data_IF_027353701206
#
_entry.id   IF_027353701206
#
_cell.length_a   1.000
_cell.length_b   1.000
_cell.length_c   1.000
_cell.angle_alpha   90.00
_cell.angle_beta   90.00
_cell.angle_gamma   90.00
#
_symmetry.space_group_name_H-M   'P 1'
#
loop_
_entity.id
_entity.type
_entity.pdbx_description
1 polymer ?
#
# COMPACT_ATOMS: atom_id res chain seq x y z
N UNK A 1 26.89 -8.46 14.16
CA UNK A 1 26.13 -7.15 13.05
C UNK A 1 26.01 -8.37 11.90
N UNK A 2 24.64 -8.98 11.74
CA UNK A 2 24.92 -9.49 10.27
C UNK A 2 24.23 -8.31 9.37
N UNK A 3 24.92 -8.24 8.36
CA UNK A 3 24.35 -7.85 7.25
C UNK A 3 23.55 -9.00 6.13
N UNK A 4 22.22 -8.38 5.79
CA UNK A 4 21.80 -8.41 5.56
C UNK A 4 21.07 -8.24 3.95
N UNK A 5 21.62 -9.28 3.09
CA UNK A 5 22.38 -8.72 1.72
C UNK A 5 20.93 -8.69 0.75
N UNK A 6 20.56 -7.29 0.55
CA UNK A 6 19.15 -7.05 -0.07
C UNK A 6 19.25 -7.76 -1.99
N UNK A 7 18.89 -8.96 -2.02
CA UNK A 7 18.41 -9.82 -3.26
C UNK A 7 18.06 -8.56 -4.32
N UNK A 8 18.77 -8.58 -4.96
CA UNK A 8 18.28 -7.27 -6.06
C UNK A 8 18.43 -8.03 -7.60
N UNK A 9 16.89 -8.19 -8.18
CA UNK A 9 16.44 -9.16 -9.46
C UNK A 9 16.74 -8.13 -10.94
N UNK A 10 16.86 -8.42 -11.41
CA UNK A 10 17.31 -8.24 -12.95
C UNK A 10 15.94 -7.96 -13.91
N UNK A 11 16.01 -6.79 -14.86
CA UNK A 11 14.91 -6.69 -15.67
C UNK A 11 14.01 -7.62 -16.24
N UNK A 12 14.28 -9.07 -16.63
CA UNK A 12 13.76 -10.18 -16.83
C UNK A 12 13.20 -11.00 -15.87
N UNK A 13 13.77 -10.88 -14.73
CA UNK A 13 13.40 -11.69 -13.57
C UNK A 13 12.22 -10.14 -12.92
N UNK A 14 12.03 -8.73 -13.68
CA UNK A 14 10.70 -7.73 -12.78
C UNK A 14 9.83 -8.53 -14.38
N UNK A 15 10.11 -8.97 -15.20
CA UNK A 15 8.75 -10.00 -15.83
C UNK A 15 8.44 -11.06 -15.21
N UNK A 16 9.25 -11.69 -14.60
CA UNK A 16 9.52 -13.09 -14.05
C UNK A 16 8.82 -12.91 -12.54
N UNK A 17 9.31 -11.34 -11.89
CA UNK A 17 8.84 -11.25 -10.41
C UNK A 17 7.71 -9.98 -10.73
N UNK A 18 7.25 -9.77 -11.88
CA UNK A 18 5.85 -8.76 -12.22
C UNK A 18 4.56 -10.21 -11.68
N UNK A 19 5.48 -11.49 -11.97
CA UNK A 19 4.28 -12.26 -11.34
C UNK A 19 4.59 -12.17 -9.30
N UNK A 20 5.84 -12.16 -9.47
CA UNK A 20 5.90 -11.93 -7.61
C UNK A 20 6.41 -10.48 -7.17
N UNK A 21 5.93 -9.48 -7.59
CA UNK A 21 5.03 -8.12 -6.99
C UNK A 21 3.60 -8.37 -7.32
N UNK A 22 3.58 -10.05 -6.96
CA UNK A 22 2.05 -10.10 -6.38
C UNK A 22 2.17 -10.33 -4.94
N UNK A 23 3.16 -9.58 -4.41
CA UNK A 23 3.38 -9.59 -2.71
C UNK A 23 3.65 -8.43 -2.08
N UNK A 24 3.12 -6.94 -3.52
CA UNK A 24 2.33 -5.62 -2.58
C UNK A 24 0.98 -5.72 -2.63
N UNK A 25 0.54 -6.48 -4.00
CA UNK A 25 -0.88 -6.25 -4.07
C UNK A 25 -1.57 -8.05 -3.50
N UNK A 26 -0.45 -8.96 -2.75
CA UNK A 26 -1.24 -10.01 -2.14
C UNK A 26 -2.45 -9.63 -1.37
N UNK A 27 -2.96 -9.71 -2.22
CA UNK A 27 -5.00 -10.38 -1.74
C UNK A 27 -4.07 -11.61 -0.50
N UNK A 28 -4.36 -11.50 0.71
CA UNK A 28 -3.85 -12.24 1.61
C UNK A 28 -4.99 -13.51 0.61
N UNK A 29 -4.47 -14.86 0.73
CA UNK A 29 -5.61 -15.84 0.05
C UNK A 29 -6.69 -15.62 0.90
N UNK A 30 -7.38 -15.31 0.74
CA UNK A 30 -8.67 -14.97 1.50
C UNK A 30 -8.88 -16.68 1.64
N UNK A 31 -8.58 -17.41 2.33
CA UNK A 31 -9.00 -19.03 2.50
C UNK A 31 -10.72 -18.90 2.35
N UNK A 32 -11.49 -19.55 1.51
CA UNK A 32 -13.07 -20.19 2.02
C UNK A 32 -13.02 -21.16 2.42
N UNK A 33 -13.87 -21.08 3.24
CA UNK A 33 -14.54 -23.17 3.61
C UNK A 33 -14.77 -23.72 2.31
N UNK A 34 -15.51 -24.77 2.68
CA UNK A 34 -16.15 -25.20 1.37
C UNK A 34 -17.40 -24.84 1.10
N UNK A 35 -17.95 -23.89 1.85
CA UNK A 35 -19.22 -23.22 1.64
C UNK A 35 -18.72 -22.01 1.44
N UNK A 36 -17.96 -20.99 0.75
CA UNK A 36 -17.46 -19.76 0.52
C UNK A 36 -17.28 -18.66 1.90
N UNK A 37 -17.41 -19.35 3.12
CA UNK A 37 -17.41 -18.79 4.33
C UNK A 37 -16.16 -17.84 4.04
N UNK A 38 -15.63 -16.72 5.01
CA UNK A 38 -14.02 -16.54 5.08
C UNK A 38 -13.75 -16.81 6.62
N UNK A 39 -12.37 -17.50 5.94
CA UNK A 39 -11.40 -18.08 7.28
C UNK A 39 -10.22 -17.19 6.79
N UNK A 40 -9.51 -16.51 7.88
CA UNK A 40 -8.49 -16.45 7.71
C UNK A 40 -7.60 -16.99 8.48
N UNK A 41 -6.08 -16.91 8.09
CA UNK A 41 -4.91 -17.51 8.55
C UNK A 41 -4.97 -17.26 10.05
N UNK A 42 -4.09 -17.89 10.60
CA UNK A 42 -3.67 -17.60 12.08
C UNK A 42 -4.24 -18.36 13.01
N UNK A 43 -4.60 -18.39 14.21
CA UNK A 43 -4.73 -18.59 15.67
C UNK A 43 -5.71 -17.55 16.62
N UNK A 44 -6.82 -18.27 16.51
CA UNK A 44 -8.02 -16.45 16.79
C UNK A 44 -8.64 -17.32 18.03
N UNK A 45 -8.62 -16.52 19.66
CA UNK A 45 -9.59 -17.05 20.46
C UNK A 45 -10.53 -16.65 20.56
N UNK A 46 -11.74 -17.04 21.46
CA UNK A 46 -12.99 -16.58 21.50
C UNK A 46 -13.37 -15.46 21.52
N UNK A 47 -12.34 -14.73 22.74
CA UNK A 47 -12.55 -12.80 22.74
C UNK A 47 -12.34 -11.98 21.51
N UNK A 48 -11.63 -12.44 20.79
CA UNK A 48 -11.22 -12.01 18.88
C UNK A 48 -12.47 -12.12 18.75
N UNK A 49 -12.95 -13.52 18.19
CA UNK A 49 -14.38 -13.70 17.46
C UNK A 49 -15.62 -12.98 17.91
N UNK A 50 -15.55 -13.02 18.80
CA UNK A 50 -16.48 -11.55 19.66
C UNK A 50 -16.26 -10.36 19.84
N UNK A 51 -15.22 -9.83 19.43
CA UNK A 51 -14.81 -8.39 19.68
C UNK A 51 -14.70 -8.09 21.00
N UNK A 52 -14.81 -8.78 21.55
CA UNK A 52 -14.25 -8.57 23.46
C UNK A 52 -12.39 -8.42 23.78
N UNK A 53 -12.33 -7.14 23.32
CA UNK A 53 -11.07 -6.68 23.19
C UNK A 53 -10.25 -6.66 24.67
N UNK A 54 -9.32 -6.57 25.49
CA UNK A 54 -8.47 -5.95 26.95
C UNK A 54 -8.45 -4.34 26.55
N UNK A 55 -8.62 -3.65 25.17
CA UNK A 55 -8.11 -2.38 24.82
C UNK A 55 -9.57 -1.59 24.46
N UNK A 56 -9.50 -0.51 24.47
CA UNK A 56 -10.58 0.19 23.44
C UNK A 56 -9.96 0.49 21.88
N UNK A 57 -8.26 0.85 22.59
CA UNK A 57 -7.36 1.84 21.64
C UNK A 57 -6.44 0.20 20.83
N UNK A 58 -6.21 0.62 19.75
CA UNK A 58 -5.07 0.64 18.87
C UNK A 58 -3.83 0.72 18.09
N UNK A 59 -2.70 1.20 18.03
CA UNK A 59 -2.27 1.78 18.05
C UNK A 59 -2.41 3.73 17.39
N UNK A 60 -3.53 4.35 18.20
CA UNK A 60 -4.06 5.09 18.04
C UNK A 60 -5.50 5.82 17.57
N UNK A 61 -5.80 4.05 16.98
CA UNK A 61 -7.07 3.64 16.24
C UNK A 61 -7.89 3.25 17.32
N UNK A 62 -9.18 4.36 17.68
CA UNK A 62 -10.04 3.31 18.61
C UNK A 62 -10.61 2.51 18.04
N UNK A 63 -11.43 1.34 19.09
CA UNK A 63 -12.27 0.55 18.67
C UNK A 63 -13.82 1.39 18.14
N UNK A 64 -14.46 0.88 16.81
CA UNK A 64 -15.76 1.17 16.27
C UNK A 64 -16.69 0.17 16.03
N UNK A 65 -17.97 0.22 16.54
CA UNK A 65 -18.77 -0.65 16.32
C UNK A 65 -18.96 -0.25 14.94
N UNK A 66 -19.55 -0.98 14.01
CA UNK A 66 -19.93 -0.92 12.65
C UNK A 66 -20.65 -2.05 12.04
N UNK A 67 -21.69 -2.07 11.42
CA UNK A 67 -22.57 -2.90 10.87
C UNK A 67 -21.28 -3.57 9.19
N UNK A 68 -21.13 -4.90 9.13
CA UNK A 68 -20.41 -5.52 8.15
C UNK A 68 -20.85 -6.02 7.25
N UNK A 69 -22.14 -5.44 6.09
CA UNK A 69 -21.99 -5.92 5.27
C UNK A 69 -21.34 -6.61 3.89
N UNK A 70 -21.28 -8.03 3.98
CA UNK A 70 -20.64 -8.62 2.27
C UNK A 70 -21.01 -8.12 1.24
N UNK A 71 -20.36 -7.38 0.28
CA UNK A 71 -20.70 -7.07 -1.04
C UNK A 71 -20.89 -8.45 -2.04
N UNK A 72 -21.61 -7.99 -2.98
CA UNK A 72 -20.99 -9.33 -4.30
C UNK A 72 -20.13 -8.94 -4.54
N UNK A 73 -19.57 -10.37 -4.78
CA UNK A 73 -17.76 -10.68 -5.39
C UNK A 73 -17.79 -9.36 -6.31
N UNK A 74 -19.19 -9.30 -7.51
CA UNK A 74 -18.64 -8.62 -8.47
C UNK A 74 -18.17 -7.39 -8.27
N UNK A 75 -19.10 -6.08 -7.19
CA UNK A 75 -18.91 -5.42 -6.18
C UNK A 75 -17.63 -5.02 -5.94
N UNK A 76 -17.12 -6.43 -5.69
CA UNK A 76 -16.09 -5.96 -4.42
C UNK A 76 -14.75 -5.97 -5.86
N UNK A 77 -14.87 -6.35 -6.68
CA UNK A 77 -13.98 -6.82 -7.80
C UNK A 77 -13.79 -5.38 -8.62
N UNK A 78 -15.08 -4.70 -8.61
CA UNK A 78 -15.66 -3.72 -9.41
C UNK A 78 -14.98 -2.19 -8.63
N UNK A 79 -14.89 -2.10 -7.21
CA UNK A 79 -14.37 -1.25 -6.51
C UNK A 79 -12.81 -1.25 -6.29
N UNK A 80 -12.52 -2.66 -6.36
CA UNK A 80 -10.82 -2.92 -6.54
C UNK A 80 -9.96 -2.47 -7.27
N UNK A 81 -10.89 -2.31 -8.69
CA UNK A 81 -10.06 -1.94 -10.00
C UNK A 81 -10.40 -0.23 -10.36
N UNK A 82 -11.41 -0.09 -9.25
CA UNK A 82 -11.52 1.75 -9.22
C UNK A 82 -10.39 1.95 -8.08
N UNK A 83 -9.96 1.48 -6.61
CA UNK A 83 -8.78 1.76 -5.92
C UNK A 83 -7.72 1.54 -6.92
N UNK A 84 -7.60 0.67 -7.74
CA UNK A 84 -5.97 0.20 -8.37
C UNK A 84 -5.95 0.96 -9.48
N UNK A 85 -7.11 1.32 -10.29
CA UNK A 85 -6.66 1.66 -11.34
C UNK A 85 -6.67 0.87 -12.66
N UNK A 86 -6.45 1.24 -13.80
CA UNK A 86 -6.01 0.11 -15.03
C UNK A 86 -4.83 0.76 -15.36
N UNK A 87 -3.89 -0.02 -16.12
CA UNK A 87 -2.74 0.11 -16.85
C UNK A 87 -2.83 -0.87 -17.89
N UNK A 88 -2.47 -0.35 -19.35
CA UNK A 88 -2.13 -1.07 -20.59
C UNK A 88 -0.96 -2.04 -20.77
N UNK A 89 -0.67 -2.63 -21.34
CA UNK A 89 0.12 -3.92 -21.81
C UNK A 89 1.37 -3.51 -21.05
N UNK A 90 1.51 -2.54 -21.61
CA UNK A 90 2.98 -1.77 -21.57
C UNK A 90 3.19 -1.07 -19.85
N UNK A 91 2.17 -1.22 -19.39
CA UNK A 91 1.91 -0.80 -17.79
C UNK A 91 2.04 0.88 -17.53
N UNK A 92 1.16 1.82 -18.37
CA UNK A 92 1.18 3.08 -18.79
C UNK A 92 -0.62 3.09 -17.92
N UNK A 93 -0.65 4.00 -17.20
CA UNK A 93 -1.84 4.03 -16.50
C UNK A 93 -2.75 4.48 -17.39
N UNK A 94 -3.86 3.88 -17.60
CA UNK A 94 -4.87 4.44 -18.59
C UNK A 94 -6.01 5.15 -17.65
N UNK A 95 -6.15 4.76 -16.52
CA UNK A 95 -7.85 5.14 -15.64
C UNK A 95 -6.72 5.19 -14.11
N UNK A 96 -6.64 6.53 -13.90
CA UNK A 96 -6.10 6.47 -12.28
C UNK A 96 -7.21 6.17 -11.46
N UNK A 97 -6.88 5.19 -10.64
CA UNK A 97 -7.17 4.82 -9.24
C UNK A 97 -6.95 5.59 -7.98
N UNK A 98 -7.57 5.49 -6.95
CA UNK A 98 -8.53 6.02 -6.23
C UNK A 98 -6.83 6.27 -4.97
N UNK A 99 -6.57 5.32 -4.87
CA UNK A 99 -5.42 5.42 -3.95
C UNK A 99 -4.17 6.28 -4.89
N UNK A 100 -3.93 6.20 -6.09
CA UNK A 100 -3.19 7.44 -6.17
C UNK A 100 -3.34 8.68 -6.07
N UNK A 101 -4.56 8.90 -6.16
CA UNK A 101 -5.42 10.13 -6.22
C UNK A 101 -5.64 10.50 -4.56
N UNK A 102 -5.62 9.87 -3.39
CA UNK A 102 -5.08 10.03 -2.47
C UNK A 102 -3.85 10.44 -1.81
N UNK A 103 -2.70 9.65 -2.81
CA UNK A 103 -1.78 10.41 -2.26
C UNK A 103 -1.36 10.80 -2.66
N UNK A 104 -1.51 11.38 -3.85
CA UNK A 104 -1.44 13.19 -4.35
C UNK A 104 -1.77 13.74 -3.63
N UNK A 105 -2.66 13.99 -3.08
CA UNK A 105 -3.45 14.97 -2.49
C UNK A 105 -2.65 15.04 -1.19
N UNK A 106 -2.10 13.61 -0.31
CA UNK A 106 -1.20 14.17 0.75
C UNK A 106 -0.25 14.18 0.37
N UNK A 107 0.22 14.27 -1.00
CA UNK A 107 1.64 14.40 -1.18
C UNK A 107 1.92 16.21 -1.44
N UNK A 108 0.70 16.98 -1.50
CA UNK A 108 0.35 18.42 -2.45
C UNK A 108 0.29 19.39 -0.79
N UNK A 109 -0.57 18.69 -0.19
CA UNK A 109 -1.83 19.03 1.69
C UNK A 109 -0.90 19.15 2.49
N UNK A 110 -0.18 18.04 2.70
CA UNK A 110 0.23 17.04 3.44
C UNK A 110 1.44 16.84 4.03
N UNK A 111 2.29 17.58 3.02
CA UNK A 111 3.58 17.11 3.14
C UNK A 111 4.37 17.52 4.39
N UNK A 112 4.06 18.35 5.05
CA UNK A 112 4.89 18.39 6.26
C UNK A 112 4.41 17.17 7.52
N UNK A 113 3.07 17.34 7.36
CA UNK A 113 2.58 15.91 8.23
C UNK A 113 3.12 14.76 7.78
N UNK A 114 3.49 14.30 6.60
CA UNK A 114 4.11 13.06 6.40
C UNK A 114 5.58 12.72 6.63
N UNK A 115 6.27 13.98 6.82
CA UNK A 115 7.69 14.22 7.05
C UNK A 115 7.59 14.21 8.61
N UNK A 116 6.66 14.75 9.26
CA UNK A 116 6.59 15.00 11.27
C UNK A 116 6.14 13.15 11.51
N UNK A 117 5.06 12.67 10.77
CA UNK A 117 4.42 11.24 11.77
C UNK A 117 5.16 10.14 10.94
N UNK A 118 5.81 10.48 9.48
CA UNK A 118 6.14 8.88 8.78
C UNK A 118 7.30 8.92 8.74
N UNK A 119 8.05 10.13 8.77
CA UNK A 119 9.80 10.34 8.59
C UNK A 119 10.02 10.51 7.04
N UNK A 120 8.86 10.33 6.35
CA UNK A 120 8.91 10.76 4.66
C UNK A 120 10.34 11.54 4.33
N UNK A 121 10.98 10.83 3.59
CA UNK A 121 11.82 11.86 2.95
C UNK A 121 11.16 12.61 1.51
N UNK A 122 12.22 13.33 1.10
CA UNK A 122 11.45 14.77 -0.32
C UNK A 122 11.57 13.87 -1.75
N UNK A 123 12.05 12.61 -1.65
CA UNK A 123 12.01 11.07 -2.77
C UNK A 123 10.92 10.54 -2.05
N UNK A 124 10.62 10.35 -1.27
CA UNK A 124 9.24 9.06 -0.72
C UNK A 124 7.89 10.42 -1.56
N UNK A 125 7.83 11.52 -1.22
CA UNK A 125 6.96 12.41 -1.05
C UNK A 125 6.67 12.90 -2.78
N UNK A 126 8.02 12.88 -3.66
CA UNK A 126 7.99 13.21 -4.88
C UNK A 126 7.29 11.59 -5.68
N UNK A 127 7.66 10.69 -4.65
CA UNK A 127 6.99 9.37 -5.60
C UNK A 127 5.62 9.67 -5.20
N UNK A 128 5.22 9.63 -4.34
CA UNK A 128 3.62 10.37 -3.32
C UNK A 128 2.62 11.41 -4.54
N UNK A 129 3.35 12.16 -5.25
CA UNK A 129 3.18 12.69 -6.04
C UNK A 129 2.66 12.26 -7.80
N UNK A 130 3.29 11.03 -7.87
CA UNK A 130 3.02 10.54 -8.89
C UNK A 130 2.59 9.23 -8.65
N UNK A 131 1.62 9.03 -7.90
CA UNK A 131 0.62 8.35 -7.32
C UNK A 131 1.24 6.83 -6.65
N UNK A 132 2.81 6.94 -6.34
CA UNK A 132 3.44 5.43 -5.68
C UNK A 132 3.67 6.00 -4.72
N UNK A 133 2.52 4.57 -3.74
CA UNK A 133 3.43 4.09 -2.21
C UNK A 133 4.56 4.28 -1.79
N UNK A 134 5.00 4.45 -0.78
CA UNK A 134 6.55 4.97 -0.30
C UNK A 134 6.71 2.91 0.04
N UNK A 135 7.60 2.74 0.06
CA UNK A 135 8.11 1.03 0.94
C UNK A 135 7.82 1.39 2.30
N UNK A 136 6.98 0.43 2.44
CA UNK A 136 6.46 -0.19 3.76
C UNK A 136 5.34 0.70 4.13
N UNK A 137 4.39 0.96 3.23
CA UNK A 137 3.52 1.80 3.71
C UNK A 137 2.27 0.76 2.91
N UNK A 138 0.96 1.41 3.77
CA UNK A 138 0.22 1.00 2.49
C UNK A 138 -1.07 1.72 2.45
N UNK A 139 -2.34 2.21 1.85
CA UNK A 139 -3.31 3.22 2.02
C UNK A 139 -4.65 2.51 2.08
N UNK A 140 -4.44 2.05 3.57
CA UNK A 140 -5.47 1.04 4.09
C UNK A 140 -7.29 1.82 3.82
N UNK A 141 -8.51 0.70 3.70
CA UNK A 141 -9.48 1.03 3.75
C UNK A 141 -10.00 1.26 5.18
N UNK A 142 -10.10 1.87 5.88
CA UNK A 142 -10.88 2.34 7.69
C UNK A 142 -11.84 0.81 7.58
N UNK A 143 -12.85 1.36 6.90
CA UNK A 143 -13.87 0.13 6.33
C UNK A 143 -13.54 -0.73 5.35
N UNK A 144 -13.46 -1.64 5.36
CA UNK A 144 -12.68 -2.77 4.09
C UNK A 144 -13.54 -2.90 3.20
N UNK A 145 -13.30 -2.86 1.65
CA UNK A 145 -14.33 -3.11 0.33
C UNK A 145 -15.51 -4.49 0.59
N UNK A 146 -14.53 -5.64 1.44
CA UNK A 146 -14.77 -6.64 2.00
C UNK A 146 -15.97 -6.56 3.10
N UNK A 147 -16.71 -5.20 3.80
CA UNK A 147 -17.71 -4.89 4.85
C UNK A 147 -18.34 -3.83 4.08
N UNK A 148 -18.60 -3.68 2.68
CA UNK A 148 -18.90 -2.29 2.17
C UNK A 148 -18.37 -0.79 2.00
N UNK A 149 -17.43 -0.86 2.60
CA UNK A 149 -16.30 0.00 2.69
C UNK A 149 -16.39 0.81 1.21
N UNK A 150 -16.56 2.47 0.92
CA UNK A 150 -16.18 3.35 -0.17
C UNK A 150 -15.13 3.13 -0.76
N UNK A 151 -14.76 3.65 -1.74
CA UNK A 151 -13.65 4.49 -1.90
C UNK A 151 -13.50 5.83 -2.24
N UNK A 152 -13.28 6.30 -1.06
CA UNK A 152 -13.39 7.90 -0.58
C UNK A 152 -12.19 7.81 0.29
N UNK A 153 -11.57 9.72 0.26
CA UNK A 153 -10.34 9.88 1.07
C UNK A 153 -10.81 9.89 2.12
N UNK A 154 -12.21 9.75 2.74
CA UNK A 154 -12.75 9.93 4.34
C UNK A 154 -12.32 8.69 4.71
N UNK A 155 -12.54 7.40 3.91
CA UNK A 155 -12.15 5.83 4.40
C UNK A 155 -10.60 5.37 4.15
N UNK A 156 -9.82 6.48 3.52
CA UNK A 156 -8.46 6.00 3.46
C UNK A 156 -7.69 7.09 4.65
N UNK A 157 -6.79 5.67 5.05
CA UNK A 157 -5.57 5.57 6.02
C UNK A 157 -4.01 5.55 5.07
N UNK A 158 -2.87 6.52 5.53
CA UNK A 158 -1.43 5.92 5.13
C UNK A 158 -1.33 5.70 6.23
N UNK A 159 -0.73 4.54 6.30
CA UNK A 159 0.03 3.38 7.24
C UNK A 159 0.51 2.67 7.08
N UNK A 160 1.13 2.36 7.85
CA UNK A 160 2.74 1.40 8.32
C UNK A 160 2.59 0.34 8.07
N UNK A 161 3.06 -0.90 7.10
CA UNK A 161 2.69 -2.54 6.96
C UNK A 161 2.50 -3.03 8.47
N UNK A 162 3.42 -3.15 9.51
CA UNK A 162 2.78 -4.10 10.75
C UNK A 162 1.45 -3.56 11.17
N UNK A 163 1.54 -2.18 11.25
CA UNK A 163 0.34 -1.82 12.14
C UNK A 163 -1.35 -2.16 11.22
N UNK A 164 -1.13 -2.10 10.08
CA UNK A 164 -1.95 -2.35 9.36
C UNK A 164 -2.51 -3.39 8.94
N UNK A 165 -0.85 -4.89 9.24
CA UNK A 165 -1.85 -6.47 9.06
C UNK A 165 -2.23 -6.40 10.42
N UNK A 166 -1.94 -5.76 11.34
CA UNK A 166 -1.62 -6.12 12.84
C UNK A 166 -3.26 -5.90 13.23
N UNK A 167 -4.18 -4.77 12.53
CA UNK A 167 -5.76 -4.29 12.05
C UNK A 167 -6.84 -5.86 11.37
N UNK A 168 -6.05 -6.22 10.68
CA UNK A 168 -6.75 -7.24 9.98
C UNK A 168 -6.09 -8.62 11.34
N UNK A 169 -4.91 -9.38 11.13
CA UNK A 169 -5.04 -10.13 11.69
C UNK A 169 -5.58 -10.29 13.09
N UNK A 170 -5.32 -9.20 13.41
CA UNK A 170 -5.40 -9.45 14.97
C UNK A 170 -6.90 -9.26 15.50
N UNK A 171 -7.57 -8.22 14.61
CA UNK A 171 -9.01 -7.83 15.57
C UNK A 171 -9.72 -7.83 14.22
N UNK A 172 -9.57 -7.59 12.83
CA UNK A 172 -11.16 -7.48 12.26
C UNK A 172 -11.34 -9.26 11.78
N UNK A 173 -10.11 -9.68 11.20
CA UNK A 173 -10.52 -11.31 10.74
C UNK A 173 -11.20 -11.87 11.50
N UNK A 174 -10.49 -12.20 12.65
CA UNK A 174 -11.18 -13.26 13.62
C UNK A 174 -13.07 -13.27 13.57
N UNK A 175 -13.65 -11.52 14.12
CA UNK A 175 -14.52 -11.36 13.69
C UNK A 175 -15.83 -11.81 12.75
N UNK A 176 -14.93 -11.95 11.39
CA UNK A 176 -15.22 -12.25 10.21
C UNK A 176 -15.52 -13.74 10.01
N UNK A 177 -15.21 -14.77 10.82
CA UNK A 177 -15.30 -16.29 10.42
C UNK A 177 -16.57 -16.31 10.23
N UNK A 178 -16.52 -17.05 9.32
CA UNK A 178 -17.75 -17.93 8.40
C UNK A 178 -18.89 -16.74 7.82
N UNK A 179 -18.52 -15.56 7.68
CA UNK A 179 -18.81 -14.52 6.97
C UNK A 179 -19.20 -14.39 5.64
N UNK A 180 -20.17 -14.45 4.52
CA UNK A 180 -20.64 -15.16 3.32
C UNK A 180 -21.06 -13.62 2.38
N UNK A 181 -21.02 -13.70 1.34
CA UNK A 181 -21.86 -12.97 0.64
C UNK A 181 -23.35 -12.43 0.67
N UNK A 182 -24.13 -11.45 0.94
CA UNK A 182 -25.07 -10.91 1.55
C UNK A 182 -25.21 -11.01 3.19
N UNK A 183 -24.66 -11.61 4.01
CA UNK A 183 -24.54 -11.56 5.34
C UNK A 183 -23.81 -10.53 5.53
N UNK A 184 -24.58 -9.63 7.36
CA UNK A 184 -24.40 -9.06 8.04
C UNK A 184 -24.11 -9.05 9.13
N UNK A 185 -22.91 -8.53 9.93
CA UNK A 185 -22.47 -8.86 11.16
C UNK A 185 -22.31 -7.30 12.06
N UNK A 186 -22.56 -7.41 13.13
CA UNK A 186 -22.07 -5.97 14.02
C UNK A 186 -20.43 -5.94 14.58
N UNK A 187 -19.78 -5.84 14.14
CA UNK A 187 -17.90 -5.93 14.31
C UNK A 187 -17.27 -4.91 14.45
N UNK A 188 -16.45 -4.45 15.61
CA UNK A 188 -15.64 -3.78 15.99
C UNK A 188 -14.58 -3.74 15.03
N UNK A 189 -14.04 -2.49 14.03
CA UNK A 189 -12.55 -1.90 14.02
C UNK A 189 -12.04 -1.15 14.12
N UNK A 190 -10.91 -1.32 14.12
CA UNK A 190 -9.87 -0.09 14.53
C UNK A 190 -10.09 1.23 13.20
N UNK A 191 -10.83 2.32 13.70
CA UNK A 191 -10.70 3.66 13.22
C UNK A 191 -10.72 4.50 13.83
N UNK A 192 -10.22 5.81 12.96
CA UNK A 192 -9.73 7.50 13.35
C UNK A 192 -10.27 8.15 11.87
N UNK A 193 -10.61 9.60 12.18
CA UNK A 193 -11.02 10.49 11.22
C UNK A 193 -9.93 10.61 10.36
N UNK A 194 -8.85 10.16 11.07
CA UNK A 194 -7.18 11.15 10.50
C UNK A 194 -6.91 10.62 9.33
N UNK A 195 -6.35 10.71 8.36
CA UNK A 195 -5.96 10.26 6.61
C UNK A 195 -4.42 9.83 6.94
N UNK A 196 -3.37 10.07 8.22
CA UNK A 196 -2.37 9.81 7.96
C UNK A 196 -1.99 9.24 9.32
N UNK A 197 -1.57 7.76 9.66
CA UNK A 197 -1.21 7.38 10.41
C UNK A 197 -0.18 7.96 11.82
N UNK A 198 -0.35 7.88 13.10
CA UNK A 198 0.70 8.77 13.92
C UNK A 198 0.86 7.81 15.16
N UNK A 199 2.31 7.47 14.64
CA UNK A 199 3.27 6.78 15.33
C UNK A 199 3.34 7.12 16.79
N UNK A 200 3.60 8.12 17.18
CA UNK A 200 3.46 8.57 18.62
C UNK A 200 2.25 7.94 19.89
N UNK A 201 1.07 7.59 19.28
CA UNK A 201 0.27 6.23 19.50
C UNK A 201 0.04 4.95 19.33
N UNK A 202 1.54 4.54 19.11
CA UNK A 202 1.53 2.88 19.24
C UNK A 202 1.61 2.32 20.33
N UNK A 203 0.84 1.27 20.34
CA UNK A 203 0.25 0.55 21.20
C UNK A 203 -1.13 0.25 21.83
N UNK A 204 -1.62 -0.67 23.11
CA UNK A 204 -2.81 -1.03 23.22
C UNK A 204 -2.73 -0.04 24.29
N UNK A 205 -4.29 0.60 24.12
CA UNK A 205 -4.24 1.23 25.76
C UNK A 205 -6.20 1.03 25.86
N UNK A 206 -6.31 1.30 27.27
CA UNK A 206 -7.58 1.41 27.64
C UNK A 206 -7.54 2.65 28.92
N UNK A 207 -8.75 3.02 28.32
CA UNK A 207 -8.89 4.31 29.50
C UNK A 207 -7.70 5.04 29.06
N UNK A 208 -6.86 5.60 28.19
CA UNK A 208 -5.08 5.85 27.80
C UNK A 208 -4.46 5.63 28.86
N UNK A 209 -4.81 4.35 28.93
CA UNK A 209 -3.88 3.51 29.89
C UNK A 209 -3.13 2.25 29.26
N UNK A 210 -1.96 2.15 29.17
CA UNK A 210 -1.51 0.65 28.23
C UNK A 210 -1.66 -0.35 28.89
N UNK A 211 -2.40 -1.23 28.16
CA UNK A 211 -2.49 -2.78 28.76
C UNK A 211 -2.09 -4.38 27.24
N UNK A 212 -1.48 -5.00 27.79
CA UNK A 212 -1.59 -6.47 27.07
C UNK A 212 -2.88 -6.26 26.51
N UNK A 213 -2.92 -7.07 25.07
CA UNK A 213 -3.70 -7.69 24.56
C UNK A 213 -4.16 -8.83 25.33
N UNK A 214 -5.45 -9.33 24.96
CA UNK A 214 -5.96 -10.68 25.66
C UNK A 214 -5.59 -11.60 24.58
N UNK A 215 -5.27 -12.14 23.91
CA UNK A 215 -4.68 -12.48 22.63
C UNK A 215 -3.51 -12.77 22.03
N UNK A 216 -3.07 -13.63 21.47
CA UNK A 216 -1.53 -14.07 21.08
C UNK A 216 -1.59 -13.43 19.78
N UNK A 217 -0.84 -12.09 19.26
CA UNK A 217 -0.76 -11.39 17.44
C UNK A 217 -0.59 -12.59 16.68
N UNK A 218 -1.10 -12.69 15.57
CA UNK A 218 -1.01 -13.37 14.40
C UNK A 218 -0.32 -12.71 13.49
N UNK A 219 1.19 -11.59 14.40
CA UNK A 219 1.76 -11.06 13.23
C UNK A 219 2.83 -10.73 13.89
N UNK A 220 3.83 -11.30 13.29
CA UNK A 220 5.12 -11.69 13.72
C UNK A 220 6.21 -10.19 13.51
N UNK A 221 6.23 -9.22 14.41
CA UNK A 221 7.24 -8.45 14.46
C UNK A 221 8.36 -8.54 13.82
N UNK A 222 9.17 -9.83 13.52
CA UNK A 222 10.31 -10.09 12.94
C UNK A 222 10.38 -10.14 11.00
N UNK A 223 9.16 -10.05 10.77
CA UNK A 223 8.73 -9.98 9.72
C UNK A 223 9.04 -8.23 8.75
N UNK A 224 8.56 -7.58 9.78
CA UNK A 224 8.77 -6.21 9.50
C UNK A 224 10.17 -5.29 9.97
N UNK A 225 10.53 -4.48 8.43
CA UNK A 225 11.88 -3.73 9.45
C UNK A 225 11.52 -3.01 10.56
N UNK A 226 10.66 -2.27 10.44
CA UNK A 226 9.99 -1.73 12.13
C UNK A 226 8.99 -1.68 12.17
N UNK A 227 8.93 -1.69 13.40
CA UNK A 227 7.16 -1.79 14.06
C UNK A 227 6.45 0.13 14.18
N UNK A 228 7.43 0.91 13.43
CA UNK A 228 6.99 2.69 13.59
C UNK A 228 6.34 2.77 14.74
N UNK A 229 7.52 3.06 15.85
CA UNK A 229 7.39 3.91 16.82
C UNK A 229 7.83 5.02 16.73
N UNK A 230 7.59 6.02 17.70
CA UNK A 230 8.21 7.22 17.56
C UNK A 230 9.56 6.96 17.47
N UNK A 231 10.02 6.16 17.96
CA UNK A 231 11.86 6.53 17.72
C UNK A 231 12.80 5.85 16.43
N UNK A 232 11.79 4.93 15.76
CA UNK A 232 11.98 5.36 14.80
C UNK A 232 11.65 6.02 13.23
N UNK A 233 11.02 7.16 13.84
CA UNK A 233 10.52 8.06 12.98
C UNK A 233 11.21 8.97 12.96
N UNK A 234 12.46 9.61 11.65
CA UNK A 234 13.26 10.71 11.28
C UNK A 234 13.78 10.42 9.58
N UNK A 235 13.58 11.16 9.02
CA UNK A 235 14.06 11.85 7.84
C UNK A 235 15.50 11.23 7.08
N UNK A 236 15.90 11.52 8.56
CA UNK A 236 18.03 11.02 8.29
C UNK A 236 18.00 9.40 8.19
N UNK A 237 17.10 8.51 9.36
CA UNK A 237 16.93 7.40 9.50
C UNK A 237 16.53 6.84 7.89
N UNK A 238 15.71 6.99 7.53
CA UNK A 238 14.67 6.43 6.53
C UNK A 238 15.62 7.01 5.09
N UNK A 239 16.24 7.66 5.00
CA UNK A 239 17.30 8.21 3.87
C UNK A 239 18.48 7.04 4.07
N UNK A 240 18.96 6.59 5.21
CA UNK A 240 20.02 5.60 5.40
C UNK A 240 19.11 4.31 4.98
N UNK A 241 18.25 3.91 5.33
CA UNK A 241 17.58 2.83 5.33
C UNK A 241 17.12 2.77 3.55
N UNK A 242 16.92 3.36 2.94
CA UNK A 242 16.06 3.68 1.43
C UNK A 242 17.20 4.02 0.75
N UNK A 243 18.37 3.72 1.30
CA UNK A 243 19.81 4.83 0.40
C UNK A 243 19.89 3.87 -0.84
N UNK A 244 19.81 2.42 -0.84
CA UNK A 244 20.05 1.19 -2.14
C UNK A 244 18.93 1.21 -3.20
N UNK A 245 17.58 1.37 -2.32
CA UNK A 245 16.81 1.66 -3.03
C UNK A 245 16.71 2.83 -3.81
N UNK A 246 17.35 3.75 -3.50
CA UNK A 246 16.79 5.61 -4.14
C UNK A 246 18.01 5.33 -5.16
N UNK A 247 19.27 4.66 -4.80
CA UNK A 247 20.40 4.20 -5.64
C UNK A 247 20.11 3.58 -7.29
N UNK A 248 19.17 2.29 -6.67
CA UNK A 248 18.88 1.23 -7.81
C UNK A 248 17.78 2.26 -8.40
N UNK A 249 16.75 2.84 -7.89
CA UNK A 249 15.72 4.18 -8.91
C UNK A 249 16.85 4.82 -9.59
N UNK A 250 17.49 5.48 -9.06
CA UNK A 250 18.71 6.33 -10.23
C UNK A 250 19.05 5.69 -11.06
N UNK A 251 19.83 4.99 -11.06
CA UNK A 251 20.42 3.44 -11.94
C UNK A 251 19.53 3.66 -13.06
N UNK A 252 18.21 3.07 -12.59
CA UNK A 252 17.04 2.62 -14.32
C UNK A 252 16.60 3.94 -14.35
N UNK A 253 16.35 4.91 -13.94
CA UNK A 253 16.13 6.39 -14.89
C UNK A 253 17.22 6.57 -15.71
N UNK A 254 19.18 6.49 -15.47
CA UNK A 254 19.76 6.79 -16.43
C UNK A 254 19.80 5.78 -17.67
N UNK A 255 19.62 4.55 -17.36
CA UNK A 255 19.27 3.54 -18.29
C UNK A 255 18.00 3.88 -19.08
N UNK A 256 17.20 4.16 -18.85
CA UNK A 256 15.53 4.41 -19.46
C UNK A 256 16.11 5.86 -20.46
N UNK A 257 17.02 6.85 -19.71
CA UNK A 257 17.15 7.88 -21.07
C UNK A 257 18.46 7.92 -21.56
N UNK A 258 19.64 6.90 -21.28
CA UNK A 258 20.33 6.52 -22.47
C UNK A 258 19.56 5.84 -23.34
N UNK A 259 18.48 4.77 -23.52
CA UNK A 259 17.89 4.03 -24.06
C UNK A 259 16.87 4.84 -25.13
N UNK A 260 16.11 6.05 -24.48
CA UNK A 260 15.61 6.90 -25.57
C UNK A 260 16.61 7.79 -26.47
N UNK A 261 17.77 8.03 -25.96
CA UNK A 261 18.76 9.36 -26.86
C UNK A 261 19.36 7.98 -27.81
N UNK A 262 20.05 6.24 -27.63
CA UNK A 262 20.23 5.62 -28.47
C UNK A 262 18.62 5.68 -29.64
N UNK A 263 18.24 5.57 -29.60
CA UNK A 263 16.91 5.73 -30.45
C UNK A 263 16.30 6.70 -30.86
N UNK A 264 16.59 7.82 -30.15
CA UNK A 264 16.77 8.76 -31.11
C UNK A 264 18.43 9.34 -32.07
N UNK A 265 19.15 8.82 -31.72
CA UNK A 265 20.32 9.10 -32.67
C UNK A 265 19.85 7.87 -33.97
N UNK A 266 19.36 6.81 -33.34
CA UNK A 266 19.17 5.70 -34.59
C UNK A 266 18.08 6.12 -35.91
N UNK A 267 17.17 6.97 -34.92
CA UNK A 267 15.72 7.44 -35.94
C UNK A 267 16.25 8.80 -36.28
N UNK A 268 17.37 9.53 -36.14
CA UNK A 268 18.39 10.65 -37.38
C UNK A 268 18.59 10.05 -38.27
N UNK A 269 19.72 9.37 -37.79
CA UNK A 269 20.49 8.61 -39.06
C UNK A 269 19.63 7.79 -39.99
N UNK A 270 18.43 7.12 -39.76
CA UNK A 270 17.62 6.71 -40.78
C UNK A 270 16.48 7.49 -41.72
N UNK A 271 16.43 8.92 -41.61
CA UNK A 271 16.15 10.03 -42.45
C UNK A 271 16.57 9.88 -43.57
N UNK A 272 15.75 9.76 -44.80
CA UNK A 272 16.97 9.67 -45.68
C UNK A 272 17.25 11.07 -46.34
N UNK A 273 18.13 11.82 -46.94
CA UNK A 273 18.30 13.48 -47.44
C UNK A 273 18.22 13.29 -48.31
N UNK A 274 16.35 14.51 -48.54
CA UNK A 274 16.14 15.11 -49.76
C UNK A 274 16.94 15.89 -50.55
N UNK A 275 17.26 15.31 -51.28
CA UNK A 275 18.14 15.89 -52.34
C UNK A 275 17.16 16.95 -53.06
N UNK A 276 17.10 17.99 -52.73
CA UNK A 276 16.37 18.89 -53.76
C UNK A 276 17.27 19.78 -55.11
N UNK A 277 17.26 19.06 -55.80
CA UNK A 277 17.70 19.15 -57.60
C UNK A 277 17.14 20.45 -57.54
N UNK A 278 17.46 21.56 -57.31
CA UNK A 278 17.34 23.02 -58.77
C UNK A 278 17.47 22.55 -59.93
N UNK A 279 16.48 21.74 -60.64
CA UNK A 279 17.29 22.13 -61.75
C UNK A 279 16.57 23.25 -62.80
N UNK A 280 17.89 24.17 -62.52
CA UNK A 280 17.16 25.61 -63.20
C UNK A 280 16.81 25.17 -65.14
N UNK A 281 15.79 25.62 -65.59
CA UNK A 281 15.53 26.14 -66.92
C UNK A 281 16.33 26.94 -67.63
N UNK A 282 17.03 26.70 -68.30
CA UNK A 282 17.42 27.78 -69.38
C UNK A 282 17.66 27.10 -71.12
N UNK A 283 16.70 27.82 -71.73
CA UNK A 283 16.87 27.80 -73.36
C UNK A 283 17.07 26.66 -73.98
#
# INVERSE_FOLDING_TARGET
MSNKEYLYTSREEIKANANNNANANATPHQYHDENGGFLPDGVHNQDQRDGNFSFDTIHGLKLKEVQYTVPSKEERTAKREEFNGVKDEQGNVIVEGMRSKFLKMLANEHADLLVERLGLTERDIEGMRQGYTPNGFNVHHKLALHGGGKNEFSNFILTPLYTHDQWHKDVMDAQLIGIREGDTRTVKIPYTDEMIYDPKQFGFTKENQPVQPNYVSNVDPANYPELYKPEHISVAKRQKDMAGFYAYLDRKAQERQQALQNNAAKKQKSLPVRKFMKSRQRD
#
